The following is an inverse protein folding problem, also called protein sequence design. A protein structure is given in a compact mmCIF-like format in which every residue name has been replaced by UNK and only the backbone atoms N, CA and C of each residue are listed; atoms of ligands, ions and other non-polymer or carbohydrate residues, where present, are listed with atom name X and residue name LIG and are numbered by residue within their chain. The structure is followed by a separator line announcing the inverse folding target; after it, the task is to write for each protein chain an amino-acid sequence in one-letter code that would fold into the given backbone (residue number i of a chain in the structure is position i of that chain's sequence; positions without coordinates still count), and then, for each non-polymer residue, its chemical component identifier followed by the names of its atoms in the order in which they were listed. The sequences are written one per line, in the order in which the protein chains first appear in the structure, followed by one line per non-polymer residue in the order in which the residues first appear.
data_IF_266941359591
#
_entry.id   IF_266941359591
#
_cell.length_a   1.000
_cell.length_b   1.000
_cell.length_c   1.000
_cell.angle_alpha   90.00
_cell.angle_beta   90.00
_cell.angle_gamma   90.00
#
_symmetry.space_group_name_H-M   'P 1'
#
loop_
_entity.id
_entity.type
_entity.pdbx_description
1 polymer ?
#
# COMPACT_ATOMS: atom_id res chain seq x y z
N UNK A 1 1.09 -11.15 41.49
CA UNK A 1 0.95 -11.23 40.21
C UNK A 1 -0.66 -11.83 39.53
N UNK A 2 -1.13 -10.61 39.43
CA UNK A 2 -2.41 -10.43 38.38
C UNK A 2 -1.73 -11.31 37.35
N UNK A 3 -2.86 -12.47 37.14
CA UNK A 3 -3.15 -13.11 36.25
C UNK A 3 -3.30 -12.45 34.76
N UNK A 4 -2.76 -12.95 33.59
CA UNK A 4 -2.92 -12.27 31.99
C UNK A 4 -4.35 -12.11 32.04
N UNK A 5 -5.17 -13.15 32.58
CA UNK A 5 -6.83 -13.30 32.55
C UNK A 5 -7.40 -11.65 32.80
N UNK A 6 -6.51 -11.53 34.27
CA UNK A 6 -7.30 -10.24 35.26
C UNK A 6 -6.89 -8.62 34.09
N UNK A 7 -5.56 -9.08 33.93
CA UNK A 7 -5.48 -7.68 33.45
C UNK A 7 -5.81 -7.78 32.01
N UNK A 8 -6.74 -8.61 31.13
CA UNK A 8 -7.25 -9.03 29.78
C UNK A 8 -8.90 -8.46 30.12
N UNK A 9 -9.32 -8.60 31.37
CA UNK A 9 -10.48 -8.04 32.07
C UNK A 9 -10.93 -6.89 31.93
N UNK A 10 -9.77 -5.54 32.61
CA UNK A 10 -9.98 -4.61 32.64
C UNK A 10 -9.98 -3.79 31.60
N UNK A 11 -9.05 -4.75 30.02
CA UNK A 11 -8.83 -3.68 29.08
C UNK A 11 -10.75 -3.78 28.52
N UNK A 12 -11.49 -4.39 28.58
CA UNK A 12 -12.79 -4.23 28.12
C UNK A 12 -13.89 -3.72 29.32
N UNK A 13 -13.85 -3.00 30.26
CA UNK A 13 -13.89 -2.22 30.90
C UNK A 13 -14.20 -1.14 30.34
N UNK A 14 -15.38 -0.82 30.04
CA UNK A 14 -15.65 0.28 29.55
C UNK A 14 -15.84 1.29 30.86
N UNK A 15 -14.91 2.67 30.64
CA UNK A 15 -15.49 3.65 31.50
C UNK A 15 -16.29 4.52 30.99
N UNK A 16 -17.47 4.55 31.51
CA UNK A 16 -18.60 4.64 32.18
C UNK A 16 -18.02 6.62 33.05
N UNK A 17 -17.55 7.62 31.95
CA UNK A 17 -17.97 8.79 32.23
C UNK A 17 -18.83 9.58 32.64
N UNK A 18 -18.99 9.76 34.18
CA UNK A 18 -20.34 10.59 34.33
C UNK A 18 -20.14 12.31 33.92
N UNK A 19 -20.57 12.79 32.84
CA UNK A 19 -20.49 14.29 32.47
C UNK A 19 -21.16 13.97 30.89
N UNK A 20 -22.37 15.18 31.44
CA UNK A 20 -23.50 15.65 30.12
C UNK A 20 -22.74 16.04 29.05
N UNK A 21 -21.59 16.39 28.90
CA UNK A 21 -20.76 17.02 27.84
C UNK A 21 -20.20 15.80 26.69
N UNK A 22 -20.23 14.60 27.27
CA UNK A 22 -19.81 12.90 26.34
C UNK A 22 -20.85 13.02 25.02
N UNK A 23 -21.68 13.83 24.75
CA UNK A 23 -22.34 13.68 23.55
C UNK A 23 -22.15 14.14 22.40
N UNK A 24 -21.32 15.32 22.58
CA UNK A 24 -20.67 16.20 21.10
C UNK A 24 -19.66 15.74 20.62
N UNK A 25 -18.65 14.47 21.08
CA UNK A 25 -17.56 14.17 20.45
C UNK A 25 -17.89 12.38 20.61
N UNK A 26 -18.77 12.05 20.09
CA UNK A 26 -19.12 10.57 20.34
C UNK A 26 -17.94 10.02 19.01
N UNK A 27 -17.09 9.89 19.00
CA UNK A 27 -16.41 9.30 18.47
C UNK A 27 -16.52 7.62 17.74
N UNK A 28 -17.48 6.76 18.41
CA UNK A 28 -17.81 5.67 19.00
C UNK A 28 -18.55 5.44 17.42
N UNK A 29 -19.07 6.09 17.07
CA UNK A 29 -19.60 5.84 15.71
C UNK A 29 -18.57 5.91 14.70
N UNK A 30 -17.70 6.68 14.98
CA UNK A 30 -16.51 6.69 13.91
C UNK A 30 -16.04 5.63 13.71
N UNK A 31 -15.49 5.03 14.99
CA UNK A 31 -14.19 3.88 15.41
C UNK A 31 -15.08 2.38 15.16
N UNK A 32 -16.15 1.99 14.71
CA UNK A 32 -16.62 0.63 14.48
C UNK A 32 -16.72 0.92 13.01
N UNK A 33 -15.90 1.34 12.04
CA UNK A 33 -15.45 0.77 10.89
C UNK A 33 -14.25 -0.44 11.14
N UNK A 34 -14.74 -1.48 11.66
CA UNK A 34 -13.76 -2.64 11.54
C UNK A 34 -13.81 -2.89 9.80
N UNK A 35 -12.87 -2.46 9.66
CA UNK A 35 -12.38 -3.13 8.06
C UNK A 35 -12.06 -4.49 8.51
N UNK A 36 -13.44 -5.20 7.15
CA UNK A 36 -13.44 -6.48 7.09
C UNK A 36 -12.43 -6.71 6.20
N UNK A 37 -11.10 -6.60 6.27
CA UNK A 37 -10.21 -7.33 6.03
C UNK A 37 -10.62 -8.96 5.98
N UNK A 38 -11.03 -9.33 4.92
CA UNK A 38 -11.64 -10.34 4.52
C UNK A 38 -10.51 -11.63 4.60
N UNK A 39 -10.62 -12.35 5.88
CA UNK A 39 -9.80 -13.81 5.42
C UNK A 39 -9.33 -14.48 4.58
N UNK A 40 -9.98 -14.54 3.31
CA UNK A 40 -10.16 -14.74 2.57
C UNK A 40 -9.74 -14.50 1.29
N UNK A 41 -8.93 -13.32 1.30
CA UNK A 41 -7.74 -12.41 0.40
C UNK A 41 -6.49 -12.58 1.56
N UNK A 42 -5.67 -13.49 0.64
CA UNK A 42 -4.50 -13.72 0.46
C UNK A 42 -3.69 -12.31 0.82
N UNK A 43 -2.99 -12.31 1.94
CA UNK A 43 -1.25 -11.72 2.64
C UNK A 43 -1.63 -10.56 2.06
N UNK A 44 -2.44 -9.49 1.51
CA UNK A 44 -2.03 -8.25 1.58
C UNK A 44 -1.82 -7.17 2.71
N UNK A 45 -0.53 -7.26 3.58
CA UNK A 45 -0.46 -6.69 4.99
C UNK A 45 0.10 -5.18 5.17
N UNK A 46 0.90 -4.87 3.47
CA UNK A 46 2.00 -4.05 3.21
C UNK A 46 1.07 -2.92 1.89
N UNK A 47 1.69 -1.75 2.13
CA UNK A 47 0.99 -0.73 0.80
C UNK A 47 1.94 -1.18 -0.49
N UNK A 48 2.96 -1.62 -0.33
CA UNK A 48 4.09 -1.87 -1.43
C UNK A 48 3.16 -2.93 -2.27
N UNK A 49 2.82 -4.20 -1.28
CA UNK A 49 2.26 -5.12 -1.94
C UNK A 49 0.81 -4.80 -2.93
N UNK A 50 -0.12 -4.40 -2.20
CA UNK A 50 -1.47 -3.67 -2.47
C UNK A 50 -1.26 -2.90 -4.21
N UNK A 51 0.12 -2.19 -3.70
CA UNK A 51 0.70 -0.88 -5.45
C UNK A 51 1.09 -2.15 -6.28
N UNK A 52 1.75 -2.96 -5.84
CA UNK A 52 2.34 -3.71 -6.75
C UNK A 52 1.35 -5.02 -8.14
N UNK A 53 0.84 -5.43 -6.94
CA UNK A 53 -0.78 -6.11 -7.33
C UNK A 53 -1.51 -5.31 -8.17
N UNK A 54 -1.81 -3.23 -7.79
CA UNK A 54 -2.74 -2.86 -8.61
C UNK A 54 -1.56 -2.50 -10.32
N UNK A 55 -0.19 -2.48 -10.17
CA UNK A 55 0.38 -2.08 -10.92
C UNK A 55 0.49 -3.63 -12.14
N UNK A 56 0.59 -4.69 -11.90
CA UNK A 56 0.25 -5.98 -12.56
C UNK A 56 -1.31 -5.75 -12.78
N UNK A 57 -1.89 -5.56 -12.09
CA UNK A 57 -3.76 -5.63 -12.90
C UNK A 57 -3.80 -4.24 -13.80
N UNK A 58 -3.58 -3.40 -13.67
CA UNK A 58 -3.08 -2.07 -15.06
C UNK A 58 -2.65 -2.19 -15.66
N UNK A 59 -1.57 -2.90 -15.98
CA UNK A 59 -0.60 -3.45 -16.75
C UNK A 59 -0.92 -4.65 -17.68
N UNK A 60 -2.05 -5.40 -17.05
CA UNK A 60 -2.62 -6.82 -17.63
C UNK A 60 -1.65 -7.35 -17.55
N UNK A 61 -0.50 -7.81 -16.45
CA UNK A 61 0.03 -8.90 -16.68
C UNK A 61 0.19 -9.65 -15.13
N UNK A 62 -0.57 -10.14 -15.20
CA UNK A 62 -0.59 -11.72 -13.86
C UNK A 62 0.23 -12.14 -14.07
N UNK A 63 1.23 -12.59 -14.43
CA UNK A 63 2.20 -13.64 -14.94
C UNK A 63 3.30 -13.35 -13.74
N UNK A 64 3.72 -12.19 -13.44
CA UNK A 64 4.88 -11.34 -13.01
C UNK A 64 4.60 -10.45 -12.09
N UNK A 65 3.56 -10.67 -11.17
CA UNK A 65 2.95 -10.24 -9.64
C UNK A 65 4.01 -9.94 -8.85
N UNK A 66 4.90 -11.00 -8.24
CA UNK A 66 5.60 -10.80 -7.35
C UNK A 66 6.74 -10.23 -7.87
N UNK A 67 7.14 -10.10 -9.10
CA UNK A 67 7.89 -8.69 -9.60
C UNK A 67 7.62 -7.17 -9.14
N UNK A 68 6.67 -6.61 -10.18
CA UNK A 68 5.75 -5.89 -9.32
C UNK A 68 5.55 -5.81 -7.95
N UNK A 69 5.38 -6.37 -6.74
CA UNK A 69 5.59 -6.04 -5.81
C UNK A 69 6.83 -5.92 -5.05
N UNK A 70 8.09 -6.69 -5.45
CA UNK A 70 9.15 -6.26 -5.39
C UNK A 70 9.73 -4.86 -5.80
N UNK A 71 9.18 -5.02 -6.97
CA UNK A 71 9.86 -3.46 -7.26
C UNK A 71 9.12 -2.15 -6.65
N UNK A 72 7.72 -2.33 -6.21
CA UNK A 72 7.40 -1.50 -5.29
C UNK A 72 8.31 -1.55 -3.89
N UNK A 73 8.08 -2.48 -3.29
CA UNK A 73 9.11 -2.31 -2.09
C UNK A 73 10.88 -1.53 -2.17
N UNK A 74 11.29 -2.03 -3.25
CA UNK A 74 12.65 -1.61 -3.56
C UNK A 74 12.66 -0.14 -4.16
N UNK A 75 12.47 0.20 -5.68
CA UNK A 75 12.45 1.22 -5.92
C UNK A 75 11.52 2.31 -5.63
N UNK A 76 12.15 3.87 -5.66
CA UNK A 76 11.14 4.74 -5.20
C UNK A 76 10.06 5.03 -6.03
N UNK A 77 9.22 5.11 -5.54
CA UNK A 77 7.43 5.68 -6.01
C UNK A 77 7.68 6.31 -6.69
N UNK A 78 8.21 7.47 -7.31
CA UNK A 78 8.30 8.43 -8.07
C UNK A 78 8.45 7.89 -9.42
N UNK A 79 9.52 6.95 -9.75
CA UNK A 79 10.08 6.27 -10.96
C UNK A 79 8.90 5.23 -11.36
N UNK A 80 8.51 4.47 -10.34
CA UNK A 80 7.52 3.63 -10.66
C UNK A 80 6.02 4.12 -11.45
N UNK A 81 5.54 5.41 -10.50
CA UNK A 81 4.26 6.02 -11.35
C UNK A 81 4.95 6.98 -12.27
N UNK A 82 5.59 7.55 -12.68
CA UNK A 82 6.68 8.16 -13.66
C UNK A 82 6.33 6.91 -15.06
N UNK A 83 6.59 6.34 -15.07
CA UNK A 83 7.13 4.57 -15.80
C UNK A 83 5.75 4.07 -16.35
N UNK A 84 4.65 4.52 -14.89
CA UNK A 84 3.36 3.72 -15.38
C UNK A 84 2.82 4.76 -16.33
N UNK A 85 2.88 5.89 -16.00
CA UNK A 85 1.95 7.03 -16.77
C UNK A 85 2.49 6.98 -17.91
N UNK A 86 4.21 6.70 -18.55
CA UNK A 86 4.51 6.90 -19.44
C UNK A 86 3.92 5.62 -20.77
N UNK A 87 3.81 4.34 -19.86
CA UNK A 87 3.51 3.25 -20.90
C UNK A 87 1.74 3.01 -20.70
N UNK A 88 1.01 4.17 -19.87
CA UNK A 88 -0.57 3.85 -19.93
C UNK A 88 -0.69 4.85 -21.54
N UNK A 89 0.07 6.20 -21.86
CA UNK A 89 -0.46 6.95 -22.57
C UNK A 89 0.79 6.34 -23.71
N UNK A 90 1.37 5.30 -23.92
CA UNK A 90 2.07 4.74 -24.94
C UNK A 90 1.19 4.72 -26.30
N UNK A 91 1.01 5.44 -27.62
CA UNK A 91 0.17 4.74 -28.91
C UNK A 91 0.73 2.77 -29.01
N UNK A 92 -0.24 2.88 -29.59
CA UNK A 92 -0.69 1.27 -30.28
C UNK A 92 0.25 0.20 -29.26
N UNK A 93 0.58 0.00 -27.91
CA UNK A 93 1.22 -0.51 -27.06
C UNK A 93 0.91 -1.87 -27.03
N UNK A 94 1.21 -3.00 -27.87
CA UNK A 94 1.25 -4.37 -27.98
C UNK A 94 1.23 -5.21 -26.51
N UNK A 95 2.36 -4.48 -25.89
CA UNK A 95 2.42 -4.97 -24.53
C UNK A 95 2.80 -4.06 -23.33
N UNK A 96 1.90 -3.17 -22.90
CA UNK A 96 2.49 -2.01 -21.88
C UNK A 96 3.14 -2.40 -21.00
N UNK A 97 3.30 -3.89 -20.53
CA UNK A 97 3.48 -4.41 -19.35
C UNK A 97 5.59 -4.25 -19.79
N UNK A 98 5.65 -4.71 -21.20
CA UNK A 98 7.03 -4.47 -21.28
C UNK A 98 8.00 -3.01 -21.53
N UNK A 99 7.33 -2.09 -21.88
CA UNK A 99 7.14 -0.64 -22.22
C UNK A 99 7.50 0.44 -20.72
N UNK A 100 6.55 -0.24 -19.82
CA UNK A 100 6.93 0.12 -18.33
C UNK A 100 8.08 -0.30 -17.91
N UNK A 101 8.64 -1.85 -17.74
CA UNK A 101 9.73 -2.02 -17.34
C UNK A 101 11.31 -1.65 -18.51
N UNK A 102 11.02 -1.31 -19.34
CA UNK A 102 11.85 -0.60 -20.01
C UNK A 102 12.13 0.32 -19.63
N UNK A 103 10.78 1.45 -19.66
CA UNK A 103 11.10 2.72 -19.02
C UNK A 103 11.17 3.10 -17.75
N UNK A 104 11.35 2.29 -16.39
CA UNK A 104 11.91 1.91 -15.02
C UNK A 104 13.14 1.46 -15.07
N UNK A 105 13.94 1.00 -16.03
CA UNK A 105 15.23 0.59 -15.92
C UNK A 105 15.54 1.88 -16.82
N UNK A 106 15.21 2.77 -17.84
CA UNK A 106 15.39 3.96 -18.30
C UNK A 106 15.55 5.13 -17.02
N UNK A 107 14.58 5.11 -16.26
CA UNK A 107 14.14 6.23 -15.45
C UNK A 107 15.06 5.87 -13.97
N UNK A 108 15.75 4.81 -13.49
CA UNK A 108 16.60 4.10 -12.62
C UNK A 108 17.70 4.33 -12.93
N UNK A 109 18.44 4.77 -14.17
CA UNK A 109 19.89 5.08 -14.67
C UNK A 109 19.90 6.95 -14.33
N UNK A 110 18.67 7.37 -15.15
CA UNK A 110 18.82 8.60 -15.00
C UNK A 110 18.94 9.00 -13.09
N UNK A 111 18.33 8.45 -12.32
CA UNK A 111 17.79 8.48 -10.72
C UNK A 111 19.35 8.68 -10.41
N UNK A 112 20.16 7.67 -10.85
CA UNK A 112 21.57 7.26 -10.56
C UNK A 112 22.83 7.94 -11.01
N UNK A 113 22.64 8.73 -12.26
CA UNK A 113 23.15 9.84 -12.92
C UNK A 113 23.24 10.86 -12.05
N UNK A 114 21.98 11.43 -11.56
CA UNK A 114 21.56 12.76 -10.64
C UNK A 114 21.91 12.64 -9.78
N UNK A 115 21.99 11.82 -9.01
CA UNK A 115 23.13 11.15 -7.73
C UNK A 115 24.20 11.59 -7.92
N UNK A 116 25.08 10.81 -8.26
CA UNK A 116 26.12 10.93 -8.44
C UNK A 116 26.84 12.64 -8.66
N UNK A 117 25.99 13.56 -9.43
CA UNK A 117 26.63 14.76 -9.74
C UNK A 117 25.97 15.67 -8.54
N UNK A 118 25.50 15.16 -7.91
CA UNK A 118 24.71 15.89 -6.89
C UNK A 118 25.72 15.28 -5.30
N UNK A 119 26.61 14.61 -5.55
CA UNK A 119 27.24 14.06 -4.57
C UNK A 119 28.97 14.13 -4.50
#
# INVERSE_FOLDING_TARGET
MDSIKDILKNLNQEEKGDEPQGELFDTSSLSKRKVVINDKHKYISKEYQFYGLRLAGKLGDSKRVTMYIKWAKEKPRAILEQAYSFAIDYPSAKDRSRIFMWKVKELENEYKAKKKENS
#
